data_IF_660996586824
#
_entry.id   IF_660996586824
#
_cell.length_a   1.000
_cell.length_b   1.000
_cell.length_c   1.000
_cell.angle_alpha   90.00
_cell.angle_beta   90.00
_cell.angle_gamma   90.00
#
_symmetry.space_group_name_H-M   'P 1'
#
loop_
_entity.id
_entity.type
_entity.pdbx_description
1 polymer ?
#
# COMPACT_ATOMS: atom_id res chain seq x y z
N UNK A 1 29.98 -21.59 -9.65
CA UNK A 1 30.10 -21.30 -11.45
C UNK A 1 29.79 -20.26 -12.01
N UNK A 2 30.58 -19.54 -13.31
CA UNK A 2 30.19 -17.98 -13.51
C UNK A 2 29.16 -18.56 -14.86
N UNK A 3 28.03 -17.78 -14.64
CA UNK A 3 26.53 -18.19 -15.92
C UNK A 3 27.11 -16.81 -16.35
N UNK A 4 26.95 -16.72 -18.05
CA UNK A 4 27.05 -15.94 -18.71
C UNK A 4 25.88 -15.73 -19.70
N UNK A 5 25.39 -14.55 -20.42
CA UNK A 5 24.58 -14.82 -20.90
C UNK A 5 24.57 -13.66 -22.01
N UNK A 6 23.79 -14.12 -23.55
CA UNK A 6 24.51 -13.41 -24.73
C UNK A 6 23.38 -12.15 -24.93
N UNK A 7 23.99 -10.95 -25.29
CA UNK A 7 23.10 -9.70 -25.66
C UNK A 7 23.46 -9.60 -27.03
N UNK A 8 22.97 -9.42 -28.05
CA UNK A 8 23.40 -9.47 -29.57
C UNK A 8 24.21 -10.47 -29.76
N UNK A 9 25.50 -9.75 -30.09
CA UNK A 9 26.74 -10.51 -30.75
C UNK A 9 27.82 -10.34 -29.12
N UNK A 10 27.43 -10.03 -28.42
CA UNK A 10 28.33 -9.97 -26.41
C UNK A 10 28.20 -11.02 -26.21
N UNK A 11 28.93 -11.60 -25.45
CA UNK A 11 28.34 -12.41 -24.30
C UNK A 11 29.52 -11.88 -23.02
N UNK A 12 28.23 -11.87 -22.04
CA UNK A 12 28.52 -10.97 -20.63
C UNK A 12 28.20 -11.70 -19.73
N UNK A 13 28.96 -11.66 -18.32
CA UNK A 13 28.38 -12.50 -17.54
C UNK A 13 27.79 -12.15 -16.43
N UNK A 14 26.79 -12.82 -16.11
CA UNK A 14 25.26 -12.80 -15.71
C UNK A 14 25.73 -12.67 -13.81
N UNK A 15 25.03 -11.44 -13.35
CA UNK A 15 25.15 -11.37 -12.27
C UNK A 15 23.89 -11.98 -12.08
N UNK A 16 24.09 -13.02 -10.83
CA UNK A 16 22.81 -13.25 -10.15
C UNK A 16 21.86 -12.70 -9.39
N UNK A 17 22.17 -11.30 -8.88
CA UNK A 17 21.20 -10.33 -8.48
C UNK A 17 20.80 -9.57 -9.29
N UNK A 18 21.10 -9.37 -10.29
CA UNK A 18 20.57 -9.12 -11.79
C UNK A 18 18.81 -8.78 -11.74
N UNK A 19 18.25 -7.92 -11.91
CA UNK A 19 16.71 -7.87 -11.87
C UNK A 19 15.89 -6.71 -12.75
N UNK A 20 15.50 -7.57 -13.97
CA UNK A 20 14.46 -6.50 -15.12
C UNK A 20 13.40 -6.29 -14.64
N UNK A 21 13.40 -5.19 -15.21
CA UNK A 21 11.54 -4.43 -14.35
C UNK A 21 11.45 -3.62 -16.11
N UNK A 22 10.04 -3.88 -17.04
CA UNK A 22 9.76 -3.24 -17.84
C UNK A 22 8.73 -2.96 -17.85
N UNK A 23 8.64 -1.12 -18.32
CA UNK A 23 6.97 -0.51 -18.00
C UNK A 23 6.90 0.13 -19.49
N UNK A 24 5.49 0.34 -19.36
CA UNK A 24 4.79 0.86 -20.61
C UNK A 24 3.64 1.93 -20.49
N UNK A 25 3.22 2.78 -21.12
CA UNK A 25 1.54 3.75 -20.95
C UNK A 25 0.86 3.12 -21.24
N UNK A 26 0.88 2.29 -22.23
CA UNK A 26 -0.26 1.99 -23.03
C UNK A 26 -0.64 1.11 -21.99
N UNK A 27 -1.97 0.73 -22.29
CA UNK A 27 -2.90 0.23 -21.23
C UNK A 27 -3.48 -1.16 -21.87
N UNK A 28 -2.42 -1.66 -23.19
CA UNK A 28 -2.86 -2.91 -24.26
C UNK A 28 -1.90 -2.78 -25.10
N UNK A 29 -0.80 -3.18 -24.68
CA UNK A 29 0.58 -3.38 -25.67
C UNK A 29 0.14 -4.88 -25.90
N UNK A 30 0.49 -4.85 -27.30
CA UNK A 30 0.56 -6.22 -28.20
C UNK A 30 2.30 -6.95 -27.71
N UNK A 31 1.59 -8.18 -26.70
CA UNK A 31 2.60 -8.83 -26.51
C UNK A 31 2.33 -10.28 -27.25
N UNK A 32 3.26 -10.67 -28.05
CA UNK A 32 2.87 -11.93 -28.96
C UNK A 32 2.97 -13.32 -27.97
N UNK A 33 2.65 -14.45 -27.75
CA UNK A 33 2.14 -15.17 -27.47
C UNK A 33 3.34 -16.02 -26.62
N UNK A 34 4.86 -15.88 -27.30
CA UNK A 34 5.81 -16.01 -27.07
C UNK A 34 6.60 -15.10 -25.77
N UNK A 35 6.69 -14.21 -26.44
CA UNK A 35 6.78 -13.09 -25.19
C UNK A 35 6.03 -13.29 -24.11
N UNK A 36 4.75 -13.45 -24.08
CA UNK A 36 3.66 -13.57 -23.29
C UNK A 36 4.15 -14.75 -21.93
N UNK A 37 4.71 -15.79 -22.66
CA UNK A 37 4.95 -16.60 -21.99
C UNK A 37 6.67 -16.85 -21.02
N UNK A 38 7.31 -15.73 -21.17
CA UNK A 38 8.66 -15.92 -20.19
C UNK A 38 8.10 -14.85 -19.86
N UNK A 39 7.37 -13.87 -19.63
CA UNK A 39 6.77 -12.39 -18.97
C UNK A 39 5.73 -12.53 -17.51
N UNK A 40 5.98 -12.04 -16.72
CA UNK A 40 5.18 -11.60 -16.00
C UNK A 40 3.76 -10.57 -16.22
N UNK A 41 3.21 -10.52 -16.65
CA UNK A 41 2.15 -9.04 -16.92
C UNK A 41 1.36 -8.70 -15.34
N UNK A 42 2.25 -7.18 -15.30
CA UNK A 42 1.02 -6.50 -13.83
C UNK A 42 0.76 -5.58 -14.47
N UNK A 43 -0.99 -5.27 -14.33
CA UNK A 43 -1.83 -4.81 -14.67
C UNK A 43 -1.66 -3.16 -13.50
N UNK A 44 -1.61 -2.29 -13.89
CA UNK A 44 -1.99 -0.77 -12.85
C UNK A 44 -2.85 -0.16 -13.09
N UNK A 45 -3.86 -0.48 -14.15
CA UNK A 45 -4.85 -0.17 -14.36
C UNK A 45 -6.14 0.47 -13.00
N UNK A 46 -6.41 1.42 -13.05
CA UNK A 46 -7.30 1.83 -12.09
C UNK A 46 -8.52 1.24 -11.61
N UNK A 47 -8.71 1.16 -10.87
CA UNK A 47 -10.08 0.44 -10.32
C UNK A 47 -11.23 1.73 -10.40
N UNK A 48 -12.54 0.80 -9.83
CA UNK A 48 -13.63 1.60 -9.34
C UNK A 48 -13.27 2.29 -7.90
N UNK A 49 -13.21 0.99 -7.10
CA UNK A 49 -12.67 0.99 -5.65
C UNK A 49 -11.20 2.14 -5.53
N UNK A 50 -10.29 1.80 -5.99
CA UNK A 50 -9.36 2.35 -6.13
C UNK A 50 -9.29 4.22 -6.42
N UNK A 51 -10.35 4.11 -7.71
CA UNK A 51 -10.22 5.72 -7.68
C UNK A 51 -10.98 6.73 -6.81
N UNK A 52 -12.31 5.68 -6.30
CA UNK A 52 -13.35 6.34 -5.03
C UNK A 52 -12.43 6.53 -3.88
N UNK A 53 -11.30 5.63 -3.44
CA UNK A 53 -10.50 6.08 -2.47
C UNK A 53 -9.69 7.27 -2.73
N UNK A 54 -9.11 7.11 -3.76
CA UNK A 54 -8.37 8.34 -3.86
C UNK A 54 -8.68 9.94 -4.20
N UNK A 55 -10.44 9.93 -5.07
CA UNK A 55 -11.25 10.96 -4.78
C UNK A 55 -11.59 11.29 -3.15
N UNK A 56 -12.52 10.24 -2.72
CA UNK A 56 -12.41 10.16 -1.16
C UNK A 56 -11.23 11.58 -0.07
N UNK A 57 -9.79 10.56 -0.53
CA UNK A 57 -9.23 11.00 0.08
C UNK A 57 -8.74 13.16 -0.36
N UNK A 58 -9.01 13.11 -1.70
CA UNK A 58 -8.65 14.70 -2.31
C UNK A 58 -9.53 15.07 -1.54
N UNK A 59 -11.06 14.32 -1.25
CA UNK A 59 -12.24 15.52 -0.54
C UNK A 59 -11.81 15.53 0.65
N UNK A 60 -11.70 14.97 1.39
CA UNK A 60 -11.34 15.23 2.94
C UNK A 60 -10.03 16.55 2.95
N UNK A 61 -8.96 16.21 1.99
CA UNK A 61 -7.68 16.69 2.03
C UNK A 61 -8.34 18.52 1.99
N UNK A 62 -9.43 18.96 1.20
CA UNK A 62 -10.24 20.18 0.62
C UNK A 62 -10.53 20.21 2.25
N UNK A 63 -11.70 19.20 2.20
CA UNK A 63 -12.91 19.77 3.28
C UNK A 63 -12.41 19.94 4.53
N UNK A 64 -11.64 18.89 5.49
CA UNK A 64 -10.98 18.24 6.44
C UNK A 64 -9.78 18.12 6.32
N UNK A 65 -8.77 18.78 6.40
CA UNK A 65 -7.53 18.45 6.55
C UNK A 65 -7.01 18.41 7.53
N UNK A 66 -7.58 18.36 8.99
CA UNK A 66 -7.32 18.24 10.38
C UNK A 66 -7.40 16.49 10.29
N UNK A 67 -8.83 16.10 10.10
CA UNK A 67 -8.95 14.58 9.92
C UNK A 67 -7.62 13.54 9.04
N UNK A 68 -7.94 13.86 7.92
CA UNK A 68 -6.55 13.67 7.29
C UNK A 68 -5.24 13.58 7.87
N UNK A 69 -5.00 14.16 8.29
CA UNK A 69 -3.82 14.60 9.27
C UNK A 69 -3.67 13.90 10.50
N UNK A 70 -4.60 13.47 11.18
CA UNK A 70 -5.55 12.50 12.40
C UNK A 70 -5.22 11.17 11.96
N UNK A 71 -5.55 11.29 11.05
CA UNK A 71 -5.39 9.28 9.92
C UNK A 71 -4.52 9.31 10.14
N UNK A 72 -3.49 9.72 9.18
CA UNK A 72 -1.82 9.55 9.24
C UNK A 72 -1.15 9.93 10.03
N UNK A 73 -1.43 10.50 11.11
CA UNK A 73 -0.63 9.96 12.88
C UNK A 73 -1.21 9.02 12.90
N UNK A 74 -2.16 8.55 13.31
CA UNK A 74 -2.82 6.96 13.27
C UNK A 74 -2.26 5.72 13.03
N UNK A 75 -1.73 6.54 11.59
CA UNK A 75 -1.66 4.78 10.77
C UNK A 75 0.04 4.44 10.66
N UNK A 76 0.87 6.04 11.20
CA UNK A 76 2.57 5.81 11.34
C UNK A 76 2.24 5.14 12.61
N UNK A 77 1.26 5.29 13.84
CA UNK A 77 2.10 5.11 15.11
C UNK A 77 1.81 3.86 15.12
N UNK A 78 0.23 3.07 14.13
CA UNK A 78 -0.32 1.63 14.44
C UNK A 78 1.56 0.97 13.60
N UNK A 79 2.10 1.34 12.74
CA UNK A 79 3.06 0.82 11.89
C UNK A 79 4.13 0.73 12.79
N UNK A 80 4.63 1.92 13.67
CA UNK A 80 5.74 1.98 14.73
C UNK A 80 5.06 0.72 15.33
N UNK A 81 4.31 0.60 16.40
CA UNK A 81 3.86 -0.33 16.78
C UNK A 81 4.46 -1.79 16.52
N UNK A 82 3.36 -1.60 15.28
CA UNK A 82 3.42 -3.06 14.24
C UNK A 82 5.33 -3.87 14.77
N UNK A 83 6.15 -3.02 14.19
CA UNK A 83 7.58 -2.77 14.35
C UNK A 83 8.11 -3.20 15.59
N UNK A 84 7.95 -2.50 16.54
CA UNK A 84 7.83 -2.72 17.85
C UNK A 84 7.50 -4.29 18.39
N UNK A 85 6.38 -4.55 18.02
CA UNK A 85 5.86 -6.14 18.39
C UNK A 85 6.65 -7.01 17.53
N UNK A 86 6.60 -7.15 16.33
CA UNK A 86 7.61 -7.64 15.90
C UNK A 86 9.01 -7.94 16.22
N UNK A 87 9.46 -6.69 16.29
CA UNK A 87 11.27 -7.12 17.07
C UNK A 87 10.97 -7.37 18.59
N UNK A 88 9.58 -7.34 19.31
CA UNK A 88 9.82 -8.18 20.38
C UNK A 88 10.07 -9.82 20.47
N UNK A 89 8.81 -10.04 19.43
CA UNK A 89 8.65 -10.89 19.06
C UNK A 89 9.84 -12.11 18.47
N UNK A 90 11.04 -10.91 17.57
CA UNK A 90 12.01 -11.76 16.91
C UNK A 90 13.20 -11.92 18.52
N UNK A 91 13.38 -11.07 19.66
CA UNK A 91 14.25 -10.75 20.68
C UNK A 91 13.90 -12.02 21.47
N UNK A 92 12.65 -12.52 21.73
CA UNK A 92 12.41 -13.28 22.21
C UNK A 92 12.64 -14.48 21.81
N UNK A 93 12.50 -15.29 20.38
CA UNK A 93 12.81 -16.43 19.62
C UNK A 93 14.16 -16.42 20.37
N UNK A 94 14.68 -15.15 19.54
CA UNK A 94 16.60 -15.55 19.73
C UNK A 94 16.77 -15.70 21.52
N UNK A 95 16.24 -15.17 22.49
CA UNK A 95 16.51 -15.46 24.13
C UNK A 95 16.49 -16.84 23.95
N UNK A 96 15.58 -17.42 23.89
CA UNK A 96 14.72 -18.85 23.62
C UNK A 96 15.67 -19.83 23.02
N UNK A 97 16.20 -19.35 21.96
CA UNK A 97 17.39 -20.63 20.83
C UNK A 97 18.49 -20.27 21.86
N UNK A 98 19.04 -19.71 22.37
CA UNK A 98 20.36 -18.74 23.09
C UNK A 98 20.50 -19.80 24.17
N UNK A 99 19.05 -19.96 24.99
CA UNK A 99 18.98 -20.33 26.21
C UNK A 99 19.67 -21.56 26.13
N UNK A 100 21.12 -21.61 27.43
CA UNK A 100 21.33 -22.90 27.41
C UNK A 100 21.18 -23.29 29.21
N UNK A 101 21.35 -24.66 29.09
CA UNK A 101 20.65 -25.22 30.50
C UNK A 101 19.41 -25.29 30.80
N UNK A 102 19.04 -25.56 32.87
CA UNK A 102 17.18 -25.24 32.35
C UNK A 102 16.74 -24.25 32.30
N UNK A 103 15.98 -23.82 31.48
CA UNK A 103 14.88 -22.44 31.10
C UNK A 103 14.47 -22.15 32.45
N UNK A 104 13.96 -23.07 33.46
CA UNK A 104 13.35 -23.10 34.46
C UNK A 104 13.97 -22.56 35.66
N UNK A 105 15.54 -22.44 36.08
CA UNK A 105 16.29 -21.69 36.68
C UNK A 105 16.95 -20.55 36.44
N UNK A 106 16.73 -20.43 35.40
CA UNK A 106 17.36 -18.68 34.83
C UNK A 106 16.46 -18.19 34.88
N UNK A 107 16.24 -17.08 36.12
CA UNK A 107 15.54 -16.15 36.85
C UNK A 107 15.66 -14.62 35.92
N UNK A 108 16.89 -14.49 35.32
CA UNK A 108 16.92 -13.28 34.03
C UNK A 108 16.02 -13.68 32.83
N UNK A 109 16.36 -14.89 32.42
CA UNK A 109 15.75 -14.93 31.28
C UNK A 109 13.97 -15.26 31.93
N UNK A 110 13.47 -15.58 32.93
CA UNK A 110 11.52 -15.38 33.01
C UNK A 110 11.54 -14.27 33.68
N UNK A 111 12.62 -13.23 33.87
CA UNK A 111 11.78 -11.86 34.18
C UNK A 111 11.74 -11.47 32.69
N UNK A 112 12.57 -10.98 31.53
CA UNK A 112 12.68 -11.02 30.43
C UNK A 112 11.48 -11.57 29.82
N UNK A 113 11.08 -12.87 30.14
CA UNK A 113 10.03 -12.89 29.50
C UNK A 113 8.89 -12.45 29.77
N UNK A 114 8.52 -12.01 31.35
CA UNK A 114 7.60 -11.88 31.38
C UNK A 114 7.66 -10.22 31.25
N UNK A 115 8.47 -9.30 31.56
CA UNK A 115 8.59 -8.05 30.69
C UNK A 115 8.27 -8.10 28.93
N UNK A 116 8.97 -9.25 28.31
CA UNK A 116 8.04 -9.11 27.43
C UNK A 116 6.66 -9.00 26.93
N UNK A 117 6.28 -10.09 27.63
CA UNK A 117 4.79 -10.51 27.45
C UNK A 117 3.85 -9.36 28.06
N UNK A 118 4.49 -8.74 29.26
CA UNK A 118 3.64 -7.12 29.50
C UNK A 118 3.55 -6.63 28.68
N UNK A 119 4.75 -6.14 28.04
CA UNK A 119 4.88 -4.94 26.78
C UNK A 119 4.23 -5.46 25.66
N UNK A 120 3.92 -6.65 25.20
CA UNK A 120 3.59 -7.29 23.85
C UNK A 120 1.82 -6.86 24.25
N UNK A 121 1.39 -7.60 25.01
CA UNK A 121 0.21 -7.26 26.12
C UNK A 121 -0.31 -5.81 25.54
N UNK A 122 0.46 -4.47 26.07
CA UNK A 122 -0.05 -3.29 26.14
C UNK A 122 0.12 -2.58 24.77
N UNK A 123 1.23 -3.18 23.98
CA UNK A 123 1.27 -2.96 22.19
C UNK A 123 0.02 -3.48 22.09
N UNK A 124 -0.64 -5.09 22.19
CA UNK A 124 -1.23 -5.55 21.61
C UNK A 124 -2.81 -4.43 21.51
N UNK A 125 -2.68 -4.00 23.14
CA UNK A 125 -3.87 -2.96 23.61
C UNK A 125 -4.34 -1.99 23.18
N UNK A 126 -3.19 -1.38 22.51
CA UNK A 126 -3.05 -0.05 21.92
C UNK A 126 -3.29 -0.32 20.79
N UNK A 127 -3.08 -1.20 19.94
CA UNK A 127 -3.12 -1.62 18.40
C UNK A 127 -5.09 -1.56 18.38
N UNK A 128 -5.29 -2.20 19.36
CA UNK A 128 -7.01 -2.39 19.27
C UNK A 128 -7.67 -1.24 19.68
N UNK A 129 -7.59 -0.20 20.06
CA UNK A 129 -7.64 0.64 20.68
C UNK A 129 -7.59 1.78 19.22
N UNK A 130 -6.41 2.16 18.71
CA UNK A 130 -5.92 2.49 17.52
C UNK A 130 -6.91 2.09 16.45
N UNK A 131 -7.43 0.64 15.93
CA UNK A 131 -8.26 0.09 15.10
C UNK A 131 -10.00 0.85 14.89
N UNK A 132 -10.09 0.74 16.81
CA UNK A 132 -11.38 1.80 17.06
C UNK A 132 -11.57 3.28 16.49
N UNK A 133 -10.27 3.85 16.59
CA UNK A 133 -10.48 4.95 16.34
C UNK A 133 -10.12 5.14 15.02
N UNK A 134 -9.64 4.48 14.27
CA UNK A 134 -9.69 4.45 13.14
C UNK A 134 -11.04 3.88 12.36
N UNK A 135 -12.11 3.12 13.10
CA UNK A 135 -12.91 2.47 12.48
C UNK A 135 -13.74 4.28 12.60
N UNK A 136 -13.99 4.83 13.38
CA UNK A 136 -14.11 5.85 14.13
C UNK A 136 -14.18 7.05 13.19
N UNK A 137 -12.83 7.16 12.21
CA UNK A 137 -12.64 7.66 11.33
C UNK A 137 -13.27 7.90 10.05
N UNK A 138 -13.56 6.62 10.11
CA UNK A 138 -13.74 6.28 8.53
C UNK A 138 -15.44 6.76 8.27
N UNK A 139 -15.93 6.10 9.76
CA UNK A 139 -17.33 7.13 9.62
C UNK A 139 -17.60 8.50 9.41
N UNK A 140 -16.80 9.06 9.80
CA UNK A 140 -16.91 10.61 9.67
C UNK A 140 -16.44 10.91 8.08
N UNK A 141 -15.45 10.20 7.42
CA UNK A 141 -15.23 10.02 5.81
C UNK A 141 -16.61 9.60 5.03
N UNK A 142 -17.37 9.05 5.39
CA UNK A 142 -18.31 8.42 5.12
C UNK A 142 -19.56 9.02 4.03
N UNK A 143 -19.36 10.23 4.99
CA UNK A 143 -19.86 11.79 4.69
C UNK A 143 -19.74 12.10 3.39
N UNK A 144 -18.68 11.70 2.63
CA UNK A 144 -17.73 12.49 1.14
C UNK A 144 -18.18 11.24 0.75
N UNK A 145 -18.38 10.20 1.25
CA UNK A 145 -18.27 8.96 0.27
C UNK A 145 -19.00 8.65 -1.08
N UNK A 146 -20.16 9.20 -0.97
CA UNK A 146 -21.07 9.13 -2.23
C UNK A 146 -20.88 10.00 -3.10
N UNK A 147 -20.17 10.99 -2.80
CA UNK A 147 -19.80 12.16 -3.75
C UNK A 147 -18.22 11.29 -4.55
N UNK A 148 -17.74 10.90 -4.08
CA UNK A 148 -16.29 10.22 -4.79
C UNK A 148 -16.61 8.29 -5.42
N UNK A 149 -18.26 8.46 -4.69
CA UNK A 149 -18.12 6.82 -5.87
C UNK A 149 -19.08 7.64 -7.02
N UNK A 150 -19.77 9.01 -7.22
CA UNK A 150 -20.33 9.53 -8.52
C UNK A 150 -19.36 10.32 -9.23
N UNK A 151 -18.59 10.84 -8.87
CA UNK A 151 -16.88 10.83 -9.42
C UNK A 151 -16.21 10.04 -10.00
N UNK A 152 -16.19 9.11 -9.33
CA UNK A 152 -15.81 7.89 -9.61
C UNK A 152 -16.35 7.07 -11.27
N UNK A 153 -17.20 7.26 -10.99
CA UNK A 153 -18.62 6.55 -11.76
C UNK A 153 -18.29 7.46 -13.11
N UNK A 154 -18.55 8.86 -12.72
CA UNK A 154 -17.95 9.37 -14.10
C UNK A 154 -17.06 9.43 -14.72
N UNK A 155 -16.04 9.83 -14.18
CA UNK A 155 -14.52 8.90 -14.45
C UNK A 155 -14.35 7.28 -15.91
N UNK A 156 -15.32 6.71 -15.22
CA UNK A 156 -15.18 5.71 -16.01
C UNK A 156 -16.37 5.40 -16.79
N UNK A 157 -17.39 6.13 -17.30
CA UNK A 157 -18.20 6.48 -18.27
C UNK A 157 -17.59 7.37 -19.02
N UNK A 158 -16.78 8.55 -18.90
CA UNK A 158 -15.53 9.46 -19.42
C UNK A 158 -14.49 8.13 -20.23
N UNK A 159 -14.05 6.92 -19.97
CA UNK A 159 -13.06 6.35 -20.36
C UNK A 159 -13.75 5.56 -21.55
N UNK A 160 -15.03 4.90 -21.11
CA UNK A 160 -15.88 4.28 -22.05
C UNK A 160 -16.03 5.15 -23.55
N UNK A 161 -16.07 6.39 -23.27
CA UNK A 161 -16.03 7.00 -25.13
C UNK A 161 -14.84 6.77 -25.90
N UNK A 162 -13.77 5.73 -25.48
CA UNK A 162 -12.74 5.54 -26.23
C UNK A 162 -12.90 4.56 -27.26
N UNK A 163 -14.68 4.42 -26.88
CA UNK A 163 -15.04 2.65 -27.78
C UNK A 163 -15.89 3.18 -29.05
N UNK A 164 -16.06 4.38 -28.57
CA UNK A 164 -17.49 5.08 -29.98
C UNK A 164 -16.07 6.07 -30.92
N UNK A 165 -15.37 6.55 -30.10
CA UNK A 165 -14.00 7.32 -31.32
C UNK A 165 -12.86 6.94 -30.24
N UNK A 166 -11.28 6.59 -30.97
CA UNK A 166 -10.23 6.44 -30.62
C UNK A 166 -9.50 7.51 -29.83
N UNK A 167 -9.61 8.95 -30.33
CA UNK A 167 -9.45 10.47 -29.70
C UNK A 167 -10.03 10.73 -28.85
N UNK A 168 -10.85 10.21 -27.93
CA UNK A 168 -12.05 9.81 -27.02
C UNK A 168 -10.92 9.90 -25.83
N UNK A 169 -9.29 9.83 -25.84
CA UNK A 169 -9.24 9.66 -24.61
C UNK A 169 -8.44 10.27 -23.57
N UNK A 170 -9.13 10.60 -21.99
CA UNK A 170 -8.71 11.53 -21.19
C UNK A 170 -7.33 10.74 -20.08
N UNK A 171 -6.83 11.42 -19.72
CA UNK A 171 -5.70 11.29 -18.60
C UNK A 171 -6.42 11.08 -17.51
N UNK A 172 -5.84 10.29 -16.31
CA UNK A 172 -6.58 10.36 -14.88
C UNK A 172 -6.00 11.90 -14.29
N UNK A 173 -5.06 11.78 -14.70
CA UNK A 173 -4.54 13.06 -14.27
C UNK A 173 -5.32 14.74 -14.57
N UNK A 174 -5.46 14.69 -15.93
CA UNK A 174 -6.97 15.78 -16.25
C UNK A 174 -8.20 15.42 -15.49
N UNK A 175 -8.43 14.40 -15.20
CA UNK A 175 -9.82 14.34 -14.31
C UNK A 175 -9.48 14.91 -13.13
N UNK A 176 -8.64 14.51 -12.49
CA UNK A 176 -8.22 14.65 -10.83
C UNK A 176 -7.65 16.57 -10.79
N UNK A 177 -7.13 16.87 -11.75
CA UNK A 177 -7.62 18.51 -12.04
C UNK A 177 -8.65 18.94 -11.47
N UNK A 178 -9.25 18.75 -12.96
CA UNK A 178 -10.71 19.45 -12.81
C UNK A 178 -11.48 18.81 -11.69
N UNK A 179 -11.25 17.65 -10.88
CA UNK A 179 -12.10 17.32 -9.43
C UNK A 179 -11.64 18.50 -8.29
N UNK A 180 -10.39 18.76 -8.04
CA UNK A 180 -9.87 19.48 -7.29
C UNK A 180 -9.87 20.44 -8.00
N UNK A 181 -10.28 21.41 -9.09
CA UNK A 181 -10.60 22.68 -8.97
C UNK A 181 -12.03 22.97 -9.03
N UNK A 182 -12.85 21.47 -9.03
CA UNK A 182 -14.27 21.78 -8.78
C UNK A 182 -14.28 22.27 -6.89
N UNK A 183 -14.02 21.47 -6.39
CA UNK A 183 -13.26 21.41 -4.93
C UNK A 183 -13.30 22.80 -4.23
N UNK A 184 -12.32 23.34 -4.83
CA UNK A 184 -11.91 24.47 -4.80
C UNK A 184 -12.85 25.92 -5.43
N UNK A 185 -13.47 25.19 -6.36
CA UNK A 185 -14.61 26.74 -6.50
C UNK A 185 -15.89 27.01 -5.45
N UNK A 186 -16.16 26.05 -4.59
CA UNK A 186 -17.02 25.90 -3.47
C UNK A 186 -16.66 26.87 -3.03
N UNK A 187 -16.36 28.38 -3.00
CA UNK A 187 -16.55 29.12 -2.11
C UNK A 187 -17.49 30.16 -2.63
#
# INVERSE_FOLDING_TARGET
PRYVVQIGDKVIDYNEDFRLFLATRNPSPFIPPDAKSVITEVNFTTTRAGLRGQLLALTIQQEKPELESEKTKLLQQEEEKKIQLAQLEESLLETLATAQGNILENKELIESLNQTKASSALIHQSLTESHRLQTSLDQERDAYLPLAETASKMYFVITDLSKINNMYRFSLASFLRLFHRALQTEQ
#
